data_IF_807101665232
#
_entry.id   IF_807101665232
#
_cell.length_a   1.000
_cell.length_b   1.000
_cell.length_c   1.000
_cell.angle_alpha   90.00
_cell.angle_beta   90.00
_cell.angle_gamma   90.00
#
_symmetry.space_group_name_H-M   'P 1'
#
loop_
_entity.id
_entity.type
_entity.pdbx_description
1 polymer ?
#
# COMPACT_ATOMS: atom_id res chain seq x y z
N UNK A 1 38.10 -21.94 -31.77
CA UNK A 1 38.41 -20.26 -31.93
C UNK A 1 37.11 -19.81 -31.48
N UNK A 2 37.02 -19.24 -29.72
CA UNK A 2 35.91 -18.54 -29.28
C UNK A 2 36.51 -16.90 -29.73
N UNK A 3 35.21 -16.60 -30.89
CA UNK A 3 35.31 -15.22 -31.24
C UNK A 3 35.24 -14.25 -29.85
N UNK A 4 36.00 -13.53 -29.27
CA UNK A 4 36.19 -12.44 -28.12
C UNK A 4 35.15 -11.13 -28.99
N UNK A 5 34.26 -11.07 -28.69
CA UNK A 5 33.51 -9.94 -29.19
C UNK A 5 34.18 -8.81 -28.02
N UNK A 6 34.94 -7.79 -28.83
CA UNK A 6 35.22 -6.84 -28.56
C UNK A 6 34.06 -5.64 -28.57
N UNK A 7 33.13 -5.30 -27.10
CA UNK A 7 32.24 -4.19 -26.94
C UNK A 7 33.50 -2.67 -27.31
N UNK A 8 32.92 -1.65 -28.59
CA UNK A 8 33.73 -0.82 -28.63
C UNK A 8 33.36 0.29 -27.42
N UNK A 9 34.32 0.72 -26.89
CA UNK A 9 34.72 1.67 -25.89
C UNK A 9 33.10 2.44 -26.18
N UNK A 10 33.14 3.12 -27.29
CA UNK A 10 31.76 4.39 -27.15
C UNK A 10 30.87 3.56 -27.05
N UNK A 11 30.22 2.43 -27.26
CA UNK A 11 29.32 1.51 -26.76
C UNK A 11 29.11 1.21 -25.20
N UNK A 12 30.46 0.95 -24.63
CA UNK A 12 30.43 1.31 -23.30
C UNK A 12 29.94 2.33 -22.80
N UNK A 13 30.80 3.45 -23.00
CA UNK A 13 30.55 4.64 -22.62
C UNK A 13 28.99 4.86 -22.38
N UNK A 14 28.53 4.49 -24.02
CA UNK A 14 26.76 4.73 -24.23
C UNK A 14 25.57 4.24 -23.02
N UNK A 15 26.14 3.01 -22.79
CA UNK A 15 25.66 2.11 -21.89
C UNK A 15 25.90 2.67 -20.21
N UNK A 16 27.04 3.16 -20.11
CA UNK A 16 26.76 3.73 -18.83
C UNK A 16 26.30 5.11 -18.43
N UNK A 17 26.51 5.20 -19.47
CA UNK A 17 25.95 7.22 -19.57
C UNK A 17 24.43 6.51 -19.16
N UNK A 18 23.52 5.80 -20.07
CA UNK A 18 22.06 5.58 -19.89
C UNK A 18 21.73 4.93 -18.48
N UNK A 19 22.42 4.54 -18.24
CA UNK A 19 22.24 4.05 -16.86
C UNK A 19 22.44 4.71 -15.73
N UNK A 20 23.95 5.53 -15.38
CA UNK A 20 23.40 6.57 -14.96
C UNK A 20 22.61 7.35 -15.13
N UNK A 21 22.19 8.33 -16.37
CA UNK A 21 20.86 8.94 -16.44
C UNK A 21 19.75 8.17 -16.14
N UNK A 22 19.34 7.03 -16.06
CA UNK A 22 17.92 5.83 -15.54
C UNK A 22 18.33 6.16 -14.12
N UNK A 23 19.40 5.68 -13.14
CA UNK A 23 19.23 5.67 -11.55
C UNK A 23 18.96 7.50 -11.54
N UNK A 24 20.11 7.90 -12.11
CA UNK A 24 19.27 9.74 -11.45
C UNK A 24 18.07 10.14 -11.83
N UNK A 25 17.18 9.87 -12.58
CA UNK A 25 16.09 10.04 -13.39
C UNK A 25 14.96 9.03 -12.09
N UNK A 26 15.61 7.66 -11.36
CA UNK A 26 14.72 6.58 -10.74
C UNK A 26 14.93 7.55 -9.20
N UNK A 27 16.01 8.03 -9.26
CA UNK A 27 16.51 8.44 -6.96
C UNK A 27 16.23 9.87 -7.01
N UNK A 28 16.19 10.55 -8.00
CA UNK A 28 16.41 11.79 -8.36
C UNK A 28 14.92 12.75 -8.79
N UNK A 29 14.47 12.46 -9.69
CA UNK A 29 12.93 13.07 -9.92
C UNK A 29 11.60 11.56 -9.62
N UNK A 30 11.84 10.33 -10.38
CA UNK A 30 10.54 9.62 -10.25
C UNK A 30 9.78 9.91 -8.84
N UNK A 31 11.03 9.50 -7.89
CA UNK A 31 10.95 8.92 -6.38
C UNK A 31 9.91 10.28 -5.74
N UNK A 32 10.50 11.62 -6.24
CA UNK A 32 9.45 12.49 -6.40
C UNK A 32 7.51 12.95 -6.93
N UNK A 33 7.75 12.38 -8.18
CA UNK A 33 6.82 12.52 -8.82
C UNK A 33 5.59 12.07 -8.58
N UNK A 34 5.00 12.44 -7.16
CA UNK A 34 3.56 12.50 -6.78
C UNK A 34 2.47 11.76 -7.45
N UNK A 35 1.74 11.59 -7.41
CA UNK A 35 0.51 11.28 -8.30
C UNK A 35 -0.86 10.79 -7.36
N UNK A 36 -1.98 11.39 -8.04
CA UNK A 36 -3.32 11.07 -7.47
C UNK A 36 -3.81 9.98 -8.58
N UNK A 37 -4.03 8.60 -7.88
CA UNK A 37 -4.97 7.84 -9.17
C UNK A 37 -6.24 8.18 -8.85
N UNK A 38 -7.06 7.96 -10.25
CA UNK A 38 -8.95 7.84 -9.75
C UNK A 38 -8.82 6.64 -10.34
N UNK A 39 -10.16 6.11 -9.57
CA UNK A 39 -10.41 4.25 -9.75
C UNK A 39 -11.86 4.68 -9.60
N UNK A 40 -12.66 4.16 -10.27
CA UNK A 40 -14.24 3.86 -9.75
C UNK A 40 -14.55 2.49 -9.91
N UNK A 41 -15.08 2.23 -8.88
CA UNK A 41 -15.72 0.63 -8.38
C UNK A 41 -16.98 0.64 -8.32
N UNK A 42 -17.83 -0.14 -8.96
CA UNK A 42 -19.18 -0.50 -8.61
C UNK A 42 -19.29 -1.78 -7.43
N UNK A 43 -19.68 -0.95 -6.05
CA UNK A 43 -19.59 -2.18 -5.43
C UNK A 43 -20.56 -1.51 -4.35
N UNK A 44 -21.34 -0.47 -4.56
CA UNK A 44 -22.57 -0.56 -3.70
C UNK A 44 -24.14 -0.54 -3.99
N UNK A 45 -24.87 -0.56 -2.98
CA UNK A 45 -26.36 -1.34 -2.89
C UNK A 45 -26.78 0.00 -4.62
N UNK A 46 -28.08 -0.62 -5.42
CA UNK A 46 -28.69 -0.31 -6.37
C UNK A 46 -29.24 0.93 -5.39
N UNK A 47 -29.09 2.35 -6.35
CA UNK A 47 -29.51 3.67 -5.74
C UNK A 47 -28.86 4.14 -4.85
N UNK A 48 -27.97 3.93 -4.13
CA UNK A 48 -27.36 4.65 -3.05
C UNK A 48 -26.02 5.66 -4.07
N UNK A 49 -26.17 6.84 -3.32
CA UNK A 49 -25.15 7.86 -3.46
C UNK A 49 -23.72 7.24 -4.32
N UNK A 50 -22.84 8.11 -4.92
CA UNK A 50 -21.50 7.55 -4.98
C UNK A 50 -20.80 8.13 -3.28
N UNK A 51 -19.61 7.09 -3.44
CA UNK A 51 -18.92 7.32 -1.77
C UNK A 51 -17.37 7.39 -2.63
N UNK A 52 -16.70 8.90 -2.14
CA UNK A 52 -15.25 8.80 -1.97
C UNK A 52 -14.70 8.02 -1.32
N UNK A 53 -13.31 7.61 -1.58
CA UNK A 53 -12.53 7.03 -0.31
C UNK A 53 -11.40 6.73 -0.96
N UNK A 54 -10.54 8.19 -0.10
CA UNK A 54 -9.38 7.85 -0.55
C UNK A 54 -8.36 7.18 0.38
N UNK A 55 -7.64 6.61 -0.13
CA UNK A 55 -6.37 5.80 0.20
C UNK A 55 -5.11 6.26 -0.14
N UNK A 56 -4.30 6.01 1.59
CA UNK A 56 -3.34 6.09 1.45
C UNK A 56 -2.68 5.25 2.08
N UNK A 57 -1.45 5.01 1.50
CA UNK A 57 -0.09 4.00 2.02
C UNK A 57 0.80 4.01 1.64
N UNK A 58 2.01 3.68 2.82
CA UNK A 58 3.23 3.24 1.90
C UNK A 58 4.11 4.38 2.19
N UNK A 59 4.10 5.31 2.89
CA UNK A 59 3.95 6.87 3.09
C UNK A 59 5.52 6.59 3.38
N UNK A 60 6.29 5.83 3.83
CA UNK A 60 7.82 5.72 4.28
C UNK A 60 8.19 7.37 4.34
N UNK A 61 7.48 7.97 5.76
CA UNK A 61 7.82 9.28 5.79
C UNK A 61 9.58 9.26 6.67
N UNK A 62 10.28 10.22 6.44
CA UNK A 62 11.63 10.29 6.47
C UNK A 62 11.95 12.12 7.04
N UNK A 63 12.47 12.64 8.00
CA UNK A 63 12.41 13.78 8.13
C UNK A 63 13.12 14.72 6.84
N UNK A 64 12.28 15.51 6.59
CA UNK A 64 13.00 16.46 5.60
C UNK A 64 12.31 16.80 4.08
N UNK A 65 11.41 15.39 4.07
CA UNK A 65 10.56 15.60 2.91
C UNK A 65 9.37 16.50 2.38
N UNK A 66 9.92 17.58 2.42
CA UNK A 66 8.68 18.79 2.38
C UNK A 66 7.99 18.87 1.11
N UNK A 67 8.19 18.13 0.00
CA UNK A 67 7.29 18.17 -1.06
C UNK A 67 6.77 17.02 -1.18
N UNK A 68 6.92 15.90 -0.09
CA UNK A 68 6.07 14.55 0.26
C UNK A 68 4.63 14.96 1.05
N UNK A 69 5.01 16.15 1.80
CA UNK A 69 4.47 16.10 3.14
C UNK A 69 3.36 16.84 2.23
N UNK A 70 3.69 18.20 2.25
CA UNK A 70 2.86 19.38 1.42
C UNK A 70 1.99 18.74 0.03
N UNK A 71 2.24 17.75 -0.42
CA UNK A 71 1.62 17.30 -1.35
C UNK A 71 0.48 16.19 -0.38
N UNK A 72 0.71 15.55 0.66
CA UNK A 72 0.27 14.75 1.49
C UNK A 72 -0.97 15.52 1.63
N UNK A 73 -0.74 16.71 2.39
CA UNK A 73 -1.80 18.13 2.77
C UNK A 73 -2.86 17.68 2.05
N UNK A 74 -2.01 18.68 0.69
CA UNK A 74 -2.75 18.84 -0.33
C UNK A 74 -4.66 18.03 -1.09
N UNK A 75 -4.24 16.69 -0.59
CA UNK A 75 -4.80 16.05 -0.84
C UNK A 75 -6.33 15.93 -0.32
N UNK A 76 -6.52 16.35 0.81
CA UNK A 76 -7.55 16.83 1.73
C UNK A 76 -8.56 17.92 0.79
N UNK A 77 -7.78 19.00 -0.01
CA UNK A 77 -8.97 19.51 -0.95
C UNK A 77 -9.50 18.90 -1.96
N UNK A 78 -9.30 17.06 -1.92
CA UNK A 78 -10.33 16.31 -2.48
C UNK A 78 -11.46 16.29 -1.73
N UNK A 79 -11.57 16.57 -0.73
CA UNK A 79 -12.69 16.59 0.43
C UNK A 79 -13.31 15.16 0.36
N UNK A 80 -12.45 13.98 0.60
CA UNK A 80 -13.26 12.40 0.91
C UNK A 80 -14.28 12.65 1.62
N UNK A 81 -14.81 11.55 1.09
CA UNK A 81 -15.95 10.93 2.41
C UNK A 81 -15.22 10.16 3.34
N UNK A 82 -14.35 9.50 3.10
CA UNK A 82 -13.64 8.58 4.06
C UNK A 82 -12.24 8.41 3.82
N UNK A 83 -11.28 8.17 4.63
CA UNK A 83 -9.71 7.97 4.59
C UNK A 83 -9.30 6.58 4.67
N UNK A 84 -8.99 6.19 4.19
CA UNK A 84 -8.31 4.52 4.54
C UNK A 84 -6.91 4.79 4.81
N UNK A 85 -6.03 4.44 5.60
CA UNK A 85 -4.71 4.18 5.87
C UNK A 85 -4.09 3.09 5.50
N UNK A 86 -3.44 2.26 4.97
CA UNK A 86 -3.04 1.05 4.91
C UNK A 86 -1.42 0.73 5.21
N UNK A 87 -1.11 1.24 6.13
CA UNK A 87 -0.11 1.48 6.97
C UNK A 87 1.56 1.66 6.24
N UNK A 88 2.65 1.45 6.94
CA UNK A 88 4.06 1.88 6.15
C UNK A 88 4.01 3.02 6.40
N UNK A 89 3.52 3.65 7.38
CA UNK A 89 4.10 5.49 7.35
C UNK A 89 5.05 6.18 7.46
N UNK A 90 5.87 4.89 8.48
CA UNK A 90 7.31 5.45 8.80
C UNK A 90 8.25 4.68 8.42
N UNK A 91 9.40 5.36 7.78
CA UNK A 91 10.94 5.19 7.46
C UNK A 91 12.23 5.37 8.43
N UNK A 92 11.29 6.26 9.18
CA UNK A 92 12.49 7.30 10.31
C UNK A 92 11.27 6.94 11.91
N UNK A 93 12.10 6.76 12.92
CA UNK A 93 11.53 6.58 14.27
C UNK A 93 11.16 8.01 14.78
N UNK A 94 11.97 8.84 14.18
CA UNK A 94 11.88 10.16 14.21
C UNK A 94 11.25 10.84 13.59
N UNK A 95 10.41 10.50 12.58
CA UNK A 95 9.25 11.24 11.22
C UNK A 95 7.90 11.25 12.01
N UNK A 96 7.80 10.62 13.37
CA UNK A 96 6.18 10.76 13.87
C UNK A 96 5.72 11.86 13.24
N UNK A 97 6.12 13.21 13.71
CA UNK A 97 5.63 14.58 14.08
C UNK A 97 5.34 14.84 12.12
N UNK A 98 6.06 14.37 11.33
CA UNK A 98 6.20 14.57 10.32
C UNK A 98 4.77 13.82 9.44
N UNK A 99 4.79 12.71 9.62
CA UNK A 99 3.93 12.02 9.13
C UNK A 99 2.58 12.55 10.17
N UNK A 100 2.67 12.97 11.16
CA UNK A 100 1.17 13.65 11.88
C UNK A 100 1.14 15.03 11.35
N UNK A 101 1.98 16.16 10.71
CA UNK A 101 1.50 17.22 10.24
C UNK A 101 1.07 17.05 8.88
N UNK A 102 1.86 15.79 7.91
CA UNK A 102 1.45 15.18 6.69
C UNK A 102 -0.08 15.14 6.74
N UNK A 103 -0.59 14.61 7.24
CA UNK A 103 -1.68 13.24 7.53
C UNK A 103 -2.85 14.61 8.22
N UNK A 104 -2.35 15.60 9.23
CA UNK A 104 -2.94 16.61 9.57
C UNK A 104 -4.53 16.99 9.01
N UNK A 105 -4.58 17.74 8.06
CA UNK A 105 -5.82 17.83 7.55
C UNK A 105 -6.38 16.95 7.00
N UNK A 106 -6.04 15.55 6.53
CA UNK A 106 -6.53 14.44 6.10
C UNK A 106 -7.93 13.51 7.68
N UNK A 107 -6.61 13.96 8.55
CA UNK A 107 -7.42 13.31 9.83
C UNK A 107 -8.28 14.35 10.52
N UNK A 108 -8.45 15.34 9.84
CA UNK A 108 -10.33 15.73 9.68
C UNK A 108 -11.83 14.68 9.25
N UNK A 109 -11.41 14.20 8.07
CA UNK A 109 -12.06 13.15 7.91
C UNK A 109 -12.29 12.31 8.74
N UNK A 110 -13.73 11.34 8.41
CA UNK A 110 -13.71 9.82 8.89
C UNK A 110 -12.78 9.08 8.19
N UNK A 111 -12.39 8.07 8.80
CA UNK A 111 -10.92 7.47 8.22
C UNK A 111 -10.95 6.27 9.33
N UNK A 112 -10.21 5.03 8.63
CA UNK A 112 -9.63 4.29 9.35
C UNK A 112 -8.40 3.81 8.61
N UNK A 113 -7.52 2.97 10.02
CA UNK A 113 -6.30 2.58 9.61
C UNK A 113 -6.09 0.99 10.11
N UNK A 114 -4.65 0.87 9.47
CA UNK A 114 -4.38 -0.63 9.70
C UNK A 114 -2.70 -0.49 9.59
N UNK A 115 -1.59 -0.84 10.59
CA UNK A 115 -0.51 -0.33 10.36
C UNK A 115 0.35 -1.52 9.36
N UNK A 116 2.04 -1.11 9.06
CA UNK A 116 2.61 -2.14 8.29
C UNK A 116 3.97 -2.12 8.94
N UNK A 117 4.30 -3.50 8.39
CA UNK A 117 5.71 -3.59 8.97
C UNK A 117 7.11 -2.43 9.84
N UNK A 118 7.10 -1.39 9.19
CA UNK A 118 7.61 -0.13 9.05
C UNK A 118 7.08 0.73 9.70
N UNK A 119 6.28 0.49 10.22
CA UNK A 119 5.26 1.33 10.94
C UNK A 119 5.56 0.57 12.91
N UNK A 120 5.67 -0.56 13.09
CA UNK A 120 6.30 -1.44 14.27
C UNK A 120 8.38 -1.33 14.22
N UNK A 121 8.91 -1.65 12.93
CA UNK A 121 9.77 -1.91 13.13
C UNK A 121 10.85 -0.85 12.16
N UNK A 122 12.16 0.22 12.74
CA UNK A 122 13.14 0.27 12.03
C UNK A 122 13.37 -0.27 10.60
N UNK A 123 13.41 0.62 9.11
CA UNK A 123 13.86 -0.30 8.50
C UNK A 123 15.74 -0.38 8.70
N UNK A 124 15.17 -1.64 7.53
CA UNK A 124 17.20 -2.07 7.88
C UNK A 124 18.12 -1.99 6.03
N UNK A 125 19.25 -1.81 6.25
CA UNK A 125 19.75 -1.84 4.71
C UNK A 125 19.93 -3.34 4.33
N UNK A 126 19.28 -3.68 3.40
CA UNK A 126 19.37 -5.41 2.84
C UNK A 126 20.17 -4.73 1.70
N UNK A 127 20.55 -6.45 1.37
CA UNK A 127 20.99 -6.41 -0.58
C UNK A 127 19.74 -6.82 -0.86
N UNK A 128 19.57 -5.82 -2.22
CA UNK A 128 17.79 -5.85 -2.89
C UNK A 128 18.02 -6.82 -3.91
N UNK A 129 19.48 -7.49 -4.17
CA UNK A 129 19.69 -8.96 -4.83
C UNK A 129 18.71 -10.47 -4.36
N UNK A 130 18.58 -9.86 -3.15
CA UNK A 130 17.99 -11.37 -2.09
C UNK A 130 16.58 -11.59 -2.50
N UNK A 131 15.66 -10.40 -3.67
CA UNK A 131 14.15 -10.20 -3.86
C UNK A 131 14.54 -11.06 -5.22
N UNK A 132 15.07 -10.47 -5.87
CA UNK A 132 16.00 -11.71 -7.26
C UNK A 132 16.12 -12.97 -7.35
N UNK A 133 16.85 -13.80 -6.15
CA UNK A 133 17.05 -14.42 -5.49
C UNK A 133 15.84 -15.49 -4.92
N UNK A 134 15.04 -14.75 -4.24
CA UNK A 134 14.18 -15.62 -3.25
C UNK A 134 13.08 -15.88 -4.45
N UNK A 135 13.09 -15.10 -5.70
CA UNK A 135 11.55 -15.32 -6.66
C UNK A 135 12.02 -16.53 -7.57
N UNK A 136 13.63 -16.49 -7.96
CA UNK A 136 14.15 -17.85 -8.61
C UNK A 136 13.79 -19.25 -7.95
N UNK A 137 13.99 -19.02 -6.31
CA UNK A 137 13.75 -20.33 -5.75
C UNK A 137 12.74 -20.95 -5.25
N UNK A 138 11.37 -20.26 -5.37
CA UNK A 138 9.99 -20.37 -5.80
C UNK A 138 9.49 -19.76 -3.95
N UNK A 139 10.59 -19.43 -3.08
CA UNK A 139 10.33 -18.78 -1.96
C UNK A 139 9.73 -17.61 -1.09
N UNK A 140 9.64 -17.09 -2.25
CA UNK A 140 9.33 -15.59 -2.20
C UNK A 140 7.85 -15.88 -1.59
N UNK A 141 7.47 -14.94 -0.51
CA UNK A 141 6.34 -14.54 0.48
C UNK A 141 5.89 -15.70 1.09
N UNK A 142 6.19 -16.71 1.03
CA UNK A 142 6.07 -18.32 1.70
C UNK A 142 6.96 -18.21 3.47
N UNK A 143 7.62 -16.87 3.45
CA UNK A 143 8.25 -16.78 4.93
C UNK A 143 7.93 -15.49 4.89
N UNK A 144 7.20 -15.25 5.66
CA UNK A 144 6.89 -14.03 6.15
C UNK A 144 7.82 -13.60 7.11
N UNK A 145 8.68 -12.58 6.92
CA UNK A 145 9.60 -12.06 7.80
C UNK A 145 9.88 -11.82 8.58
N UNK A 146 9.85 -12.49 9.64
CA UNK A 146 9.33 -12.23 11.17
C UNK A 146 10.87 -11.28 11.78
N UNK A 147 10.68 -10.02 12.23
CA UNK A 147 11.70 -9.08 12.65
C UNK A 147 12.68 -10.40 13.43
N UNK A 148 14.48 -9.69 13.36
CA UNK A 148 15.22 -10.95 13.54
C UNK A 148 14.98 -10.15 15.03
N UNK A 149 14.88 -10.56 16.71
CA UNK A 149 14.99 -10.02 17.66
C UNK A 149 15.58 -9.48 18.04
N UNK A 150 16.41 -8.39 17.41
CA UNK A 150 17.35 -7.18 17.34
C UNK A 150 16.82 -5.84 16.71
N UNK A 151 15.64 -5.86 15.92
CA UNK A 151 15.26 -4.37 15.30
C UNK A 151 14.84 -3.85 16.18
N UNK A 152 15.31 -2.69 16.29
CA UNK A 152 14.72 -1.54 16.65
C UNK A 152 13.26 -0.95 16.46
N UNK A 153 12.35 -1.29 17.56
CA UNK A 153 11.11 -0.48 16.88
C UNK A 153 10.66 0.72 17.25
N UNK A 154 10.10 1.18 15.75
CA UNK A 154 9.67 2.49 15.39
C UNK A 154 8.24 2.74 16.95
N UNK A 155 8.11 3.83 17.22
CA UNK A 155 7.34 4.64 18.10
C UNK A 155 5.28 4.54 17.41
N UNK A 156 5.47 3.57 16.80
CA UNK A 156 3.55 3.27 16.18
C UNK A 156 2.59 3.81 17.12
N UNK A 157 3.16 3.44 18.43
CA UNK A 157 1.61 3.66 19.70
C UNK A 157 1.43 5.67 19.40
N UNK A 158 2.61 6.16 18.99
CA UNK A 158 2.19 7.66 18.90
C UNK A 158 1.38 7.80 17.44
N UNK A 159 1.45 7.45 16.50
CA UNK A 159 0.57 7.44 15.27
C UNK A 159 -0.66 6.96 16.05
N UNK A 160 -0.73 5.53 16.20
CA UNK A 160 -1.95 4.94 16.90
C UNK A 160 -2.87 5.94 17.82
N UNK A 161 -2.11 7.03 18.88
CA UNK A 161 -2.91 7.66 19.94
C UNK A 161 -3.92 9.14 19.43
N UNK A 162 -2.45 9.42 17.92
CA UNK A 162 -3.34 10.51 17.24
C UNK A 162 -4.23 10.28 16.39
N UNK A 163 -4.26 8.85 15.75
CA UNK A 163 -4.99 8.77 14.94
C UNK A 163 -6.41 8.37 15.69
N UNK A 164 -6.41 7.63 17.10
CA UNK A 164 -7.50 7.32 17.82
C UNK A 164 -8.45 9.01 18.51
N UNK A 165 -7.12 9.47 18.91
CA UNK A 165 -7.83 11.00 19.00
C UNK A 165 -8.65 11.91 17.86
N UNK A 166 -7.98 11.27 16.76
CA UNK A 166 -8.79 11.96 15.45
C UNK A 166 -10.38 11.50 15.31
N UNK A 167 -10.06 10.02 15.79
CA UNK A 167 -11.58 9.53 15.79
C UNK A 167 -11.36 8.60 14.83
N UNK A 168 -10.17 8.19 13.91
CA UNK A 168 -10.48 7.31 13.16
C UNK A 168 -10.38 5.59 13.83
N UNK A 169 -10.85 4.36 12.72
CA UNK A 169 -10.86 3.41 13.34
C UNK A 169 -9.87 2.79 13.29
N UNK A 170 -9.14 1.90 14.28
CA UNK A 170 -8.07 1.02 14.14
C UNK A 170 -8.51 -0.20 13.97
N UNK A 171 -8.11 -0.67 12.75
CA UNK A 171 -8.80 -2.20 12.69
C UNK A 171 -7.61 -3.27 12.66
N UNK A 172 -6.61 -2.84 13.22
CA UNK A 172 -5.59 -3.86 13.69
C UNK A 172 -6.25 -5.05 14.78
N UNK A 173 -6.38 -6.36 13.41
CA UNK A 173 -7.15 -7.94 13.83
C UNK A 173 -8.55 -7.13 14.53
N UNK A 174 -9.00 -6.79 13.94
CA UNK A 174 -10.74 -6.10 14.73
C UNK A 174 -11.50 -5.56 13.36
N UNK A 175 -12.44 -5.52 13.87
CA UNK A 175 -13.78 -4.76 13.32
C UNK A 175 -14.53 -3.78 13.45
N UNK A 176 -14.88 -2.50 13.13
CA UNK A 176 -15.42 -1.77 13.19
C UNK A 176 -16.20 -0.76 12.40
N UNK A 177 -17.00 -0.29 12.45
CA UNK A 177 -17.78 0.70 11.57
C UNK A 177 -17.47 2.52 12.41
N UNK A 178 -18.08 2.67 11.12
CA UNK A 178 -18.04 4.66 11.42
C UNK A 178 -19.31 5.04 9.79
N UNK A 179 -19.62 6.07 10.03
CA UNK A 179 -20.32 7.21 8.87
C UNK A 179 -19.93 7.71 8.31
N UNK A 180 -20.25 8.01 6.79
CA UNK A 180 -19.35 8.61 6.04
C UNK A 180 -20.27 8.75 5.13
N UNK A 181 -20.98 10.36 4.36
CA UNK A 181 -21.50 10.48 3.74
C UNK A 181 -23.20 10.21 3.33
N UNK A 182 -23.41 10.11 5.04
CA UNK A 182 -24.61 9.55 5.59
C UNK A 182 -25.10 8.10 5.39
N UNK A 183 -24.07 7.41 4.99
CA UNK A 183 -23.71 5.31 4.78
C UNK A 183 -23.30 5.00 6.10
N UNK A 184 -23.43 3.94 6.61
CA UNK A 184 -22.66 3.26 7.62
C UNK A 184 -22.06 2.13 7.02
N UNK A 185 -20.72 2.21 7.13
CA UNK A 185 -19.93 1.97 6.51
C UNK A 185 -19.02 0.96 7.65
N UNK A 186 -19.19 -0.30 6.91
CA UNK A 186 -18.59 -1.79 7.95
C UNK A 186 -17.40 -1.88 8.08
N UNK A 187 -16.17 -1.87 8.57
CA UNK A 187 -14.70 -2.27 8.58
C UNK A 187 -14.36 -3.08 8.85
N UNK A 188 -13.82 -4.39 8.55
CA UNK A 188 -12.71 -5.41 9.02
C UNK A 188 -10.95 -5.50 8.19
N UNK A 189 -10.22 -5.06 9.63
CA UNK A 189 -8.60 -5.31 9.06
C UNK A 189 -8.32 -5.69 10.09
N UNK A 190 -6.97 -6.53 9.05
CA UNK A 190 -5.76 -7.31 9.76
C UNK A 190 -4.60 -6.38 10.22
N UNK A 191 -3.69 -6.94 11.28
CA UNK A 191 -2.46 -6.72 10.93
C UNK A 191 -1.66 -7.10 10.20
N UNK A 192 -0.52 -6.89 10.43
CA UNK A 192 0.89 -7.05 8.69
C UNK A 192 0.76 -8.50 8.72
N UNK A 193 0.37 -9.00 7.98
CA UNK A 193 0.39 -10.47 7.35
C UNK A 193 2.28 -10.30 7.09
N UNK A 194 2.82 -9.89 6.84
CA UNK A 194 3.89 -9.84 6.00
C UNK A 194 5.12 -10.07 7.37
N UNK A 195 4.79 -9.85 8.58
CA UNK A 195 5.49 -10.03 9.62
C UNK A 195 4.20 -11.04 11.11
N UNK A 196 3.35 -11.79 10.04
CA UNK A 196 2.66 -12.69 10.73
C UNK A 196 1.98 -11.87 12.17
N UNK A 197 1.73 -10.97 11.83
CA UNK A 197 1.13 -10.58 12.96
C UNK A 197 -0.76 -10.20 12.77
N UNK A 198 -1.10 -10.75 11.89
CA UNK A 198 -2.03 -10.94 11.34
C UNK A 198 -2.97 -11.99 12.25
N UNK A 199 -4.62 -12.18 12.55
CA UNK A 199 -5.03 -12.85 13.27
C UNK A 199 -6.54 -13.14 12.49
N UNK A 200 -6.61 -14.13 11.61
CA UNK A 200 -7.72 -13.50 10.65
C UNK A 200 -8.82 -14.24 11.77
N UNK A 201 -8.79 -15.14 12.27
CA UNK A 201 -9.97 -15.66 12.98
C UNK A 201 -10.40 -14.75 14.26
N UNK A 202 -9.97 -13.64 14.40
CA UNK A 202 -10.07 -12.58 15.32
C UNK A 202 -11.58 -11.66 14.70
N UNK A 203 -11.46 -11.83 13.42
CA UNK A 203 -12.53 -11.18 12.84
C UNK A 203 -13.05 -11.52 12.02
N UNK A 204 -13.07 -13.15 11.46
CA UNK A 204 -13.57 -14.05 10.72
C UNK A 204 -14.95 -14.14 10.01
N UNK A 205 -15.60 -14.32 9.21
CA UNK A 205 -17.05 -14.12 9.09
C UNK A 205 -17.35 -12.79 7.66
N UNK A 206 -18.54 -13.01 7.43
CA UNK A 206 -19.14 -12.22 6.45
C UNK A 206 -19.21 -10.80 6.47
N UNK A 207 -19.68 -9.79 5.61
CA UNK A 207 -19.87 -8.45 6.25
C UNK A 207 -21.34 -8.43 6.78
N UNK A 208 -21.21 -7.42 7.67
CA UNK A 208 -22.42 -6.82 8.56
C UNK A 208 -23.68 -6.50 7.54
N UNK A 209 -24.78 -6.97 7.96
CA UNK A 209 -26.15 -7.32 7.06
C UNK A 209 -26.54 -5.79 7.25
N UNK A 210 -26.59 -5.23 8.21
CA UNK A 210 -26.86 -3.89 8.32
C UNK A 210 -25.92 -2.86 7.70
N UNK A 211 -25.00 -2.58 7.37
CA UNK A 211 -24.26 -1.92 6.81
C UNK A 211 -24.43 -1.66 5.29
N UNK A 212 -24.06 -0.21 4.91
CA UNK A 212 -24.45 0.03 3.66
C UNK A 212 -23.26 -0.36 2.31
N UNK A 213 -22.14 -0.57 3.23
CA UNK A 213 -21.00 -0.64 2.15
C UNK A 213 -20.13 -1.57 3.61
N UNK A 214 -19.71 -2.96 3.10
CA UNK A 214 -18.40 -3.50 3.83
C UNK A 214 -17.36 -3.62 3.44
N UNK A 215 -16.11 -3.25 3.91
CA UNK A 215 -14.98 -2.72 3.09
C UNK A 215 -13.45 -4.06 4.34
N UNK A 216 -12.79 -4.65 3.73
CA UNK A 216 -11.81 -5.43 3.98
C UNK A 216 -10.34 -4.42 4.07
N UNK A 217 -9.37 -4.20 4.97
CA UNK A 217 -8.14 -3.16 4.74
C UNK A 217 -7.49 -4.58 5.52
N UNK A 218 -6.56 -4.35 4.59
CA UNK A 218 -4.79 -5.28 5.15
C UNK A 218 -3.69 -4.30 4.81
N UNK A 219 -2.68 -4.61 5.52
CA UNK A 219 -1.48 -3.27 4.77
C UNK A 219 -0.46 -4.48 3.64
N UNK A 220 -0.92 -5.64 3.63
CA UNK A 220 0.28 -6.68 2.74
C UNK A 220 -0.75 -7.93 2.13
N UNK A 221 -1.08 -7.89 0.84
CA UNK A 221 -1.91 -8.74 -0.17
C UNK A 221 -1.42 -10.08 -0.15
N UNK A 222 -1.34 -10.92 0.86
CA UNK A 222 -1.32 -12.34 1.01
C UNK A 222 -2.10 -12.87 0.90
N UNK A 223 -2.39 -13.71 -0.55
CA UNK A 223 -3.47 -14.54 -1.11
C UNK A 223 -4.10 -15.58 -0.10
N UNK A 224 -3.27 -15.77 0.85
CA UNK A 224 -4.46 -16.59 2.09
C UNK A 224 -5.22 -15.39 2.34
N UNK A 225 -4.90 -14.17 2.42
CA UNK A 225 -5.89 -12.90 3.45
C UNK A 225 -6.86 -12.86 2.55
N UNK A 226 -6.29 -12.79 1.43
CA UNK A 226 -7.36 -12.27 -0.27
C UNK A 226 -8.58 -13.39 -0.05
N UNK A 227 -7.94 -14.79 0.02
CA UNK A 227 -9.40 -15.91 -0.38
C UNK A 227 -9.57 -15.72 0.57
N UNK A 228 -9.31 -15.34 2.34
CA UNK A 228 -9.99 -15.72 3.44
C UNK A 228 -10.90 -14.45 3.08
N UNK A 229 -10.75 -13.17 3.33
CA UNK A 229 -11.94 -12.31 3.33
C UNK A 229 -12.85 -12.40 1.65
N UNK A 230 -12.09 -12.96 0.28
CA UNK A 230 -12.76 -13.08 -0.45
C UNK A 230 -14.20 -13.97 -0.49
N UNK A 231 -13.74 -15.20 0.30
CA UNK A 231 -14.56 -16.83 0.40
C UNK A 231 -15.87 -16.23 1.75
N UNK A 232 -15.19 -15.37 2.20
CA UNK A 232 -16.30 -14.40 3.64
C UNK A 232 -17.43 -13.31 2.71
N UNK A 233 -16.73 -13.06 1.77
CA UNK A 233 -18.17 -11.81 0.52
C UNK A 233 -17.61 -10.65 0.62
N UNK A 234 -16.10 -10.15 1.18
CA UNK A 234 -16.48 -8.79 1.12
C UNK A 234 -15.88 -8.16 -0.12
N UNK A 235 -17.17 -7.53 -0.54
CA UNK A 235 -16.78 -6.99 -2.23
C UNK A 235 -15.64 -6.07 -2.66
N UNK A 236 -15.08 -5.74 -1.41
CA UNK A 236 -13.74 -4.49 -1.80
C UNK A 236 -12.79 -4.70 -0.57
N UNK A 237 -11.67 -5.38 -1.27
CA UNK A 237 -10.38 -5.17 -0.09
C UNK A 237 -8.93 -3.90 -0.58
N UNK A 238 -9.03 -3.39 0.33
CA UNK A 238 -7.70 -2.69 -0.13
C UNK A 238 -6.36 -2.99 0.53
N UNK A 239 -5.89 -2.79 0.36
CA UNK A 239 -4.05 -2.75 0.60
C UNK A 239 -3.00 -2.16 -0.13
N UNK A 240 -1.78 -2.01 0.24
CA UNK A 240 -0.68 -1.57 0.14
C UNK A 240 0.07 -2.72 -0.18
N UNK A 241 1.75 -2.19 0.51
CA UNK A 241 2.90 -3.03 0.73
C UNK A 241 3.36 -2.98 -0.26
N UNK A 242 2.99 -3.50 -1.50
CA UNK A 242 3.87 -3.54 -3.09
C UNK A 242 4.79 -2.56 -3.53
N UNK A 243 4.67 -1.43 -3.14
CA UNK A 243 4.77 -0.53 -3.93
C UNK A 243 4.69 -0.63 -5.38
N UNK A 244 3.76 -1.24 -6.04
CA UNK A 244 3.43 -1.29 -7.71
C UNK A 244 4.86 -1.98 -7.86
N UNK A 245 5.66 -2.63 -7.51
CA UNK A 245 6.68 -3.24 -7.71
C UNK A 245 7.82 -2.39 -7.79
N UNK A 246 7.38 -1.14 -6.99
CA UNK A 246 8.87 -0.10 -7.15
C UNK A 246 9.45 0.22 -8.27
N UNK A 247 10.48 -0.89 -9.27
CA UNK A 247 10.57 -0.89 -9.74
C UNK A 247 9.74 -1.64 -11.23
N UNK A 248 10.18 -1.07 -12.04
CA UNK A 248 8.97 -1.57 -13.35
C UNK A 248 9.61 -1.13 -14.25
N UNK A 249 9.47 -2.28 -15.58
CA UNK A 249 10.07 -2.47 -16.78
C UNK A 249 8.94 -1.98 -17.08
N UNK A 250 9.38 -0.67 -18.39
CA UNK A 250 8.11 -0.07 -19.45
C UNK A 250 7.36 -1.25 -20.29
N UNK A 251 6.26 -1.05 -20.45
CA UNK A 251 5.52 -1.93 -20.96
C UNK A 251 5.47 -3.09 -21.20
N UNK A 252 6.07 -4.07 -19.78
CA UNK A 252 6.34 -5.22 -19.17
C UNK A 252 5.18 -5.26 -17.92
N UNK A 253 5.54 -4.11 -17.01
CA UNK A 253 5.60 -4.25 -15.49
C UNK A 253 6.49 -4.53 -14.89
N UNK A 254 5.88 -4.60 -13.03
CA UNK A 254 6.83 -5.33 -12.69
C UNK A 254 7.53 -6.27 -12.17
N UNK A 255 8.61 -6.44 -12.06
CA UNK A 255 9.18 -7.58 -11.82
C UNK A 255 9.51 -8.16 -10.16
N UNK A 256 8.54 -7.63 -9.50
CA UNK A 256 8.98 -8.52 -8.12
C UNK A 256 7.25 -7.79 -7.49
N UNK A 257 7.10 -8.37 -6.63
CA UNK A 257 6.22 -7.39 -5.47
C UNK A 257 6.09 -7.75 -4.09
N UNK A 258 6.77 -8.63 -3.39
CA UNK A 258 7.66 -8.60 -1.91
C UNK A 258 6.25 -9.29 -1.40
N UNK A 259 5.55 -10.25 -1.76
CA UNK A 259 4.63 -10.78 -1.07
C UNK A 259 4.22 -12.19 -1.79
N UNK A 260 3.92 -12.90 -2.05
CA UNK A 260 2.86 -13.84 -3.13
C UNK A 260 1.82 -13.83 -4.04
N UNK A 261 1.22 -12.20 -4.21
CA UNK A 261 0.24 -11.60 -5.00
C UNK A 261 1.05 -11.57 -6.08
N UNK A 262 0.67 -11.94 -7.64
CA UNK A 262 1.52 -11.84 -8.73
C UNK A 262 1.33 -10.67 -9.11
N UNK A 263 2.12 -10.10 -10.36
CA UNK A 263 3.05 -8.98 -10.89
C UNK A 263 1.97 -8.35 -11.36
N UNK A 264 1.02 -9.11 -12.09
CA UNK A 264 0.04 -8.26 -12.63
C UNK A 264 -1.31 -7.27 -11.91
N UNK A 265 -1.31 -8.02 -10.69
CA UNK A 265 -2.14 -6.91 -9.74
C UNK A 265 -1.06 -6.43 -8.55
N UNK A 266 0.07 -6.37 -8.90
CA UNK A 266 0.62 -5.19 -7.96
C UNK A 266 0.30 -3.82 -7.06
N UNK A 267 -0.63 -3.62 -8.68
CA UNK A 267 -0.92 -2.22 -8.08
C UNK A 267 -2.24 -1.84 -8.84
N UNK A 268 -3.51 -0.68 -8.62
CA UNK A 268 -4.40 -0.29 -9.27
C UNK A 268 -5.62 -1.43 -8.84
N UNK A 269 -6.27 -1.35 -9.46
CA UNK A 269 -7.91 -2.06 -9.56
C UNK A 269 -7.25 -3.72 -9.94
N UNK A 270 -7.61 -4.44 -9.10
CA UNK A 270 -8.03 -6.16 -9.83
C UNK A 270 -8.97 -6.64 -9.33
N UNK A 271 -9.57 -7.96 -9.67
CA UNK A 271 -10.48 -9.14 -8.94
C UNK A 271 -9.30 -10.20 -8.12
N UNK A 272 -10.27 -10.72 -7.12
CA UNK A 272 -9.89 -11.82 -6.48
C UNK A 272 -11.13 -13.00 -6.36
N UNK A 273 -10.96 -14.60 -6.81
CA UNK A 273 -11.68 -14.91 -6.77
C UNK A 273 -11.33 -15.89 -5.65
N UNK A 274 -12.22 -16.58 -4.79
CA UNK A 274 -11.87 -17.59 -3.97
C UNK A 274 -13.44 -17.93 -3.45
N UNK A 275 -13.24 -19.12 -3.49
CA UNK A 275 -14.97 -20.04 -2.45
C UNK A 275 -16.25 -19.79 -3.79
N UNK A 276 -16.09 -19.72 -4.93
CA UNK A 276 -17.15 -19.04 -5.88
C UNK A 276 -17.44 -18.09 -5.74
N UNK A 277 -16.74 -16.77 -4.91
CA UNK A 277 -16.73 -15.77 -4.45
C UNK A 277 -15.91 -14.72 -5.16
N UNK A 278 -16.18 -13.45 -5.32
CA UNK A 278 -15.03 -12.57 -6.45
C UNK A 278 -15.35 -11.32 -5.62
N UNK A 279 -14.43 -10.77 -4.82
CA UNK A 279 -13.89 -9.46 -4.84
C UNK A 279 -12.84 -8.49 -5.28
N UNK A 280 -13.51 -7.13 -5.64
CA UNK A 280 -12.44 -5.91 -6.14
C UNK A 280 -11.00 -6.15 -4.99
N UNK A 281 -10.18 -6.30 -5.61
CA UNK A 281 -8.91 -5.84 -4.95
C UNK A 281 -8.47 -4.58 -5.47
N UNK A 282 -8.22 -3.35 -4.61
CA UNK A 282 -7.53 -2.20 -4.68
C UNK A 282 -6.27 -2.35 -4.55
N UNK A 283 -4.61 -2.31 -4.72
CA UNK A 283 -3.54 -2.45 -3.98
C UNK A 283 -2.88 -0.89 -4.35
N UNK A 284 -2.53 -0.16 -3.85
CA UNK A 284 -1.91 1.02 -3.90
C UNK A 284 0.02 0.79 -3.82
N UNK A 285 -0.05 1.65 -5.27
CA UNK A 285 1.77 1.59 -5.29
C UNK A 285 2.57 2.42 -4.14
N UNK A 286 1.81 2.90 -3.54
CA UNK A 286 2.24 3.82 -1.92
C UNK A 286 2.42 4.94 -2.15
N UNK A 287 2.52 5.59 -0.91
CA UNK A 287 3.08 7.47 -1.58
C UNK A 287 4.58 7.32 -1.40
N UNK A 288 5.49 6.88 -0.98
CA UNK A 288 6.84 6.69 -0.53
C UNK A 288 7.78 5.64 -0.92
N UNK A 289 8.95 5.41 -0.08
CA UNK A 289 10.00 4.55 -0.67
C UNK A 289 10.56 3.96 1.00
N UNK A 290 10.82 2.95 0.91
CA UNK A 290 11.97 2.77 1.97
C UNK A 290 13.43 3.79 1.84
N UNK A 291 13.64 3.37 2.85
CA UNK A 291 15.10 5.27 3.17
C UNK A 291 15.78 4.50 2.53
N UNK A 292 16.47 3.26 2.90
CA UNK A 292 17.34 2.42 2.00
C UNK A 292 17.06 2.13 0.52
N UNK A 293 15.85 1.92 -0.15
CA UNK A 293 16.04 1.81 -1.58
C UNK A 293 15.16 3.49 -1.91
N UNK A 294 15.44 4.75 -1.86
CA UNK A 294 14.77 5.91 -2.64
C UNK A 294 14.72 5.86 -3.79
N UNK A 295 14.05 4.79 -4.83
CA UNK A 295 14.56 4.75 -6.06
C UNK A 295 12.74 4.31 -6.47
N UNK A 296 12.19 5.10 -7.89
CA UNK A 296 11.13 4.45 -8.27
C UNK A 296 11.10 4.32 -10.02
N UNK A 297 11.20 3.54 -10.55
CA UNK A 297 11.11 3.26 -12.76
C UNK A 297 9.80 3.22 -12.79
N UNK A 298 9.55 3.60 -13.70
CA UNK A 298 8.03 3.47 -14.20
C UNK A 298 7.20 2.88 -13.32
N UNK A 299 6.88 3.28 -12.37
CA UNK A 299 6.01 3.44 -11.09
C UNK A 299 6.02 4.86 -10.14
N UNK A 300 5.71 5.88 -10.09
CA UNK A 300 5.78 6.98 -9.43
C UNK A 300 5.42 6.74 -7.98
N UNK A 301 5.19 7.29 -6.91
CA UNK A 301 4.45 6.91 -5.99
C UNK A 301 2.93 7.55 -5.73
N UNK A 302 2.26 7.28 -5.50
CA UNK A 302 0.61 7.65 -5.77
C UNK A 302 -0.35 7.05 -4.18
N UNK A 303 -1.13 8.39 -4.37
CA UNK A 303 -1.96 8.00 -3.65
C UNK A 303 -3.79 7.80 -4.55
N UNK A 304 -4.95 6.94 -3.74
CA UNK A 304 -5.84 6.20 -4.57
C UNK A 304 -7.20 7.27 -4.14
N UNK A 305 -7.56 8.05 -5.46
CA UNK A 305 -9.58 8.30 -4.81
C UNK A 305 -10.44 7.55 -5.71
N UNK A 306 -10.58 5.92 -4.55
CA UNK A 306 -11.70 5.26 -5.05
C UNK A 306 -12.78 6.23 -4.85
N UNK A 307 -14.03 6.01 -6.33
CA UNK A 307 -15.00 6.30 -5.92
C UNK A 307 -16.03 4.96 -6.21
N UNK A 308 -16.59 4.84 -4.99
CA UNK A 308 -17.62 3.92 -5.02
C UNK A 308 -19.06 4.03 -5.87
N UNK A 309 -19.28 3.12 -6.32
CA UNK A 309 -20.77 3.56 -7.24
C UNK A 309 -21.21 2.44 -6.64
N UNK A 310 -23.11 2.44 -7.14
CA UNK A 310 -24.09 1.18 -7.26
C UNK A 310 -23.24 0.34 -8.85
N UNK A 311 -23.99 -0.90 -7.88
CA UNK A 311 -23.66 -1.70 -9.03
C UNK A 311 -24.66 -1.51 -9.81
N UNK A 312 -24.17 -2.16 -11.21
CA UNK A 312 -25.27 -2.16 -11.99
C UNK A 312 -26.47 -3.46 -12.22
N UNK A 313 -27.43 -3.13 -11.65
CA UNK A 313 -27.95 -4.56 -12.19
C UNK A 313 -27.75 -5.27 -13.33
#
# INVERSE_FOLDING_TARGET
>A
MRARYRIPLNAALAVSALAAGTVAYAAGFEVRSFRLRRVTVPVLPPGAPPLRVLQVSDIHMVSGQHKKRRWLQSLAGLRPDLVINTGDNLSDPEAVPEVLDALGPLLEFPGAYVFGSNDYYAPRLRNPARYLAERSSGRYGLNGNAPARNVPRNPWWLLRDAFDEAGWVNLTNTRGQLKAAGAEIALTGLDDPHIKRDRYEAVAGGPEADADLSLAVVHAPYLRVLDAFTADGYPLILAGHTHGGQLCVPFYGALVTNCDLDTDRVKGLSHHESADRRSYLHVSAGCGTNRYTPVRFACPPEATLLTLTPTTT
#
